data_IF_761392091446
#
_entry.id   IF_761392091446
#
_cell.length_a   1.000
_cell.length_b   1.000
_cell.length_c   1.000
_cell.angle_alpha   90.00
_cell.angle_beta   90.00
_cell.angle_gamma   90.00
#
_symmetry.space_group_name_H-M   'P 1'
#
loop_
_entity.id
_entity.type
_entity.pdbx_description
1 polymer ?
#
# COMPACT_ATOMS: atom_id res chain seq x y z
N UNK A 1 -3.48 -43.47 30.66
CA UNK A 1 -3.50 -43.29 28.68
C UNK A 1 -4.81 -42.35 28.90
N UNK A 2 -4.57 -41.09 28.59
CA UNK A 2 -3.72 -40.25 27.81
C UNK A 2 -3.95 -39.16 27.37
N UNK A 3 -4.56 -38.29 28.75
CA UNK A 3 -5.58 -36.89 28.44
C UNK A 3 -4.51 -36.02 27.93
N UNK A 4 -4.69 -35.87 26.55
CA UNK A 4 -4.43 -34.58 25.35
C UNK A 4 -4.67 -33.34 25.96
N UNK A 5 -4.23 -33.04 26.99
CA UNK A 5 -3.86 -31.31 27.38
C UNK A 5 -4.18 -30.66 25.80
N UNK A 6 -5.46 -30.14 25.62
CA UNK A 6 -5.67 -29.41 24.69
C UNK A 6 -5.14 -27.99 24.63
N UNK A 7 -3.50 -27.87 24.71
CA UNK A 7 -2.68 -27.09 24.93
C UNK A 7 -3.41 -25.52 23.90
N UNK A 8 -4.12 -24.96 24.83
CA UNK A 8 -4.59 -23.56 23.80
C UNK A 8 -3.58 -22.65 23.34
N UNK A 9 -3.88 -22.60 21.69
CA UNK A 9 -2.46 -21.81 21.02
C UNK A 9 -2.64 -20.68 21.76
N UNK A 10 -0.80 -20.57 21.84
CA UNK A 10 -0.51 -19.45 22.63
C UNK A 10 -0.40 -17.99 21.36
N UNK A 11 -1.33 -17.07 22.22
CA UNK A 11 -1.90 -15.67 20.86
C UNK A 11 -0.62 -15.17 21.16
N UNK A 12 0.22 -15.27 19.69
CA UNK A 12 1.35 -14.31 19.17
C UNK A 12 0.83 -13.07 19.27
N UNK A 13 1.15 -12.19 20.19
CA UNK A 13 0.94 -10.39 20.06
C UNK A 13 1.12 -10.12 18.78
N UNK A 14 0.73 -9.46 18.13
CA UNK A 14 0.93 -8.89 16.80
C UNK A 14 2.28 -7.64 17.00
N UNK A 15 3.35 -7.85 16.40
CA UNK A 15 4.61 -6.83 16.82
C UNK A 15 4.27 -5.73 16.04
N UNK A 16 3.94 -4.92 16.63
CA UNK A 16 4.47 -2.97 16.19
C UNK A 16 3.26 -3.07 14.73
N UNK A 17 2.29 -3.15 15.41
CA UNK A 17 1.20 -2.99 14.44
C UNK A 17 0.94 -1.80 13.96
N UNK A 18 0.98 -0.73 14.90
CA UNK A 18 1.05 0.75 15.19
C UNK A 18 2.24 1.53 13.93
N UNK A 19 3.47 0.83 13.90
CA UNK A 19 3.94 1.22 12.96
C UNK A 19 3.60 1.46 11.24
N UNK A 20 3.67 -0.08 11.05
CA UNK A 20 3.04 -0.75 10.03
C UNK A 20 1.57 -0.14 9.47
N UNK A 21 0.21 0.07 10.47
CA UNK A 21 -0.46 0.50 10.26
C UNK A 21 -0.31 2.06 9.82
N UNK A 22 0.35 2.91 10.61
CA UNK A 22 1.32 4.36 9.96
C UNK A 22 1.53 4.54 8.61
N UNK A 23 2.28 3.19 8.28
CA UNK A 23 2.79 3.20 6.51
C UNK A 23 2.27 3.41 6.20
N UNK A 24 0.82 2.42 5.77
CA UNK A 24 -0.37 2.10 5.12
C UNK A 24 -0.92 2.66 5.11
N UNK A 25 -1.72 3.88 6.40
CA UNK A 25 -2.64 4.79 6.22
C UNK A 25 -1.92 5.86 5.37
N UNK A 26 -0.71 6.20 5.96
CA UNK A 26 0.08 7.77 5.17
C UNK A 26 0.27 7.31 3.36
N UNK A 27 0.97 6.01 3.21
CA UNK A 27 0.91 5.83 1.94
C UNK A 27 -0.92 5.96 1.05
N UNK A 28 -1.70 5.40 1.82
CA UNK A 28 -2.97 5.35 1.26
C UNK A 28 -3.65 6.89 1.14
N UNK A 29 -3.01 7.53 1.96
CA UNK A 29 -3.53 8.91 1.82
C UNK A 29 -2.93 9.39 0.68
N UNK A 30 -1.21 9.57 0.81
CA UNK A 30 -0.52 9.98 0.05
C UNK A 30 -0.98 9.40 -1.72
N UNK A 31 -1.19 8.21 -2.01
CA UNK A 31 -2.10 7.97 -3.18
C UNK A 31 -3.36 8.69 -3.63
N UNK A 32 -4.15 8.76 -2.30
CA UNK A 32 -5.13 9.31 -3.27
C UNK A 32 -4.95 10.59 -3.01
N UNK A 33 -4.64 11.59 -2.39
CA UNK A 33 -3.88 12.41 -2.54
C UNK A 33 -3.41 13.12 -3.66
N UNK A 34 -2.51 12.01 -4.51
CA UNK A 34 -1.67 12.06 -5.89
C UNK A 34 -2.85 11.83 -6.92
N UNK A 35 -3.74 10.82 -6.81
CA UNK A 35 -4.41 10.64 -7.43
C UNK A 35 -5.86 12.03 -7.62
N UNK A 36 -6.10 12.28 -6.91
CA UNK A 36 -7.22 14.07 -7.03
C UNK A 36 -6.53 14.51 -7.61
N UNK A 37 -5.31 15.09 -7.25
CA UNK A 37 -4.33 16.12 -7.82
C UNK A 37 -4.45 15.97 -9.12
N UNK A 38 -4.02 14.75 -10.04
CA UNK A 38 -3.88 14.66 -11.30
C UNK A 38 -5.07 14.93 -11.84
N UNK A 39 -6.05 14.39 -10.92
CA UNK A 39 -7.59 14.34 -11.91
C UNK A 39 -8.29 16.24 -11.48
N UNK A 40 -7.66 17.15 -11.17
CA UNK A 40 -8.30 17.88 -10.74
C UNK A 40 -7.47 19.40 -11.86
N UNK A 41 -6.04 18.83 -11.92
CA UNK A 41 -4.83 19.62 -12.94
C UNK A 41 -5.51 19.17 -14.38
N UNK A 42 -6.48 18.23 -14.58
CA UNK A 42 -7.31 17.70 -15.80
C UNK A 42 -8.76 18.29 -15.92
N UNK A 43 -8.97 19.30 -15.12
CA UNK A 43 -10.53 19.51 -14.80
C UNK A 43 -11.84 18.30 -14.23
N UNK A 44 -11.38 17.15 -14.03
CA UNK A 44 -11.92 15.85 -13.84
C UNK A 44 -12.42 15.58 -15.06
N UNK A 45 -11.75 15.36 -16.59
CA UNK A 45 -12.11 15.00 -17.72
C UNK A 45 -12.18 13.62 -17.63
N UNK A 46 -13.65 13.18 -18.21
CA UNK A 46 -13.47 11.43 -17.72
C UNK A 46 -12.22 11.00 -18.49
N UNK A 47 -11.76 11.04 -19.46
CA UNK A 47 -9.91 10.65 -20.30
C UNK A 47 -9.19 10.61 -18.98
N UNK A 48 -8.96 11.93 -18.29
CA UNK A 48 -8.05 11.66 -17.04
C UNK A 48 -8.44 10.75 -15.78
N UNK A 49 -9.56 10.73 -15.07
CA UNK A 49 -10.20 10.01 -14.28
C UNK A 49 -9.16 8.80 -13.75
N UNK A 50 -8.59 7.91 -14.57
CA UNK A 50 -7.71 6.90 -14.29
C UNK A 50 -6.57 7.17 -13.15
N UNK A 51 -6.18 8.47 -13.03
CA UNK A 51 -5.40 8.87 -12.34
C UNK A 51 -6.14 8.42 -10.42
N UNK A 52 -7.10 9.54 -10.71
CA UNK A 52 -8.09 9.16 -9.51
C UNK A 52 -8.37 8.11 -9.01
N UNK A 53 -9.17 6.92 -10.02
CA UNK A 53 -9.30 5.97 -9.73
C UNK A 53 -8.41 4.99 -9.00
N UNK A 54 -7.11 4.91 -9.64
CA UNK A 54 -6.33 4.31 -9.54
C UNK A 54 -5.71 4.60 -7.91
N UNK A 55 -5.41 5.98 -7.47
CA UNK A 55 -5.08 6.57 -6.91
C UNK A 55 -5.78 6.42 -5.30
N UNK A 56 -7.28 6.76 -5.22
CA UNK A 56 -8.53 6.42 -4.39
C UNK A 56 -8.88 5.22 -4.30
N UNK A 57 -8.67 4.24 -5.13
CA UNK A 57 -8.89 2.64 -5.22
C UNK A 57 -7.54 2.06 -4.91
N UNK A 58 -6.44 2.42 -5.05
CA UNK A 58 -5.01 1.80 -4.19
C UNK A 58 -4.68 2.63 -2.96
N UNK A 59 -5.54 3.78 -2.19
CA UNK A 59 -5.71 4.26 -0.85
C UNK A 59 -6.92 3.79 -0.05
N UNK A 60 -7.50 3.67 -1.03
CA UNK A 60 -8.86 3.26 0.31
C UNK A 60 -8.09 1.47 0.50
N UNK A 61 -7.58 0.58 -0.33
CA UNK A 61 -7.67 -0.95 -0.01
C UNK A 61 -6.14 -1.10 1.12
N UNK A 62 -5.14 0.38 1.17
CA UNK A 62 -4.44 0.00 2.30
C UNK A 62 -5.11 0.48 3.14
N UNK A 63 -5.65 1.28 3.33
CA UNK A 63 -6.19 1.91 4.41
C UNK A 63 -6.76 0.62 5.14
N UNK A 64 -7.81 -0.20 4.21
CA UNK A 64 -8.39 -1.51 4.72
C UNK A 64 -7.14 -2.77 5.27
N UNK A 65 -6.07 -2.73 4.60
CA UNK A 65 -4.99 -3.33 4.76
C UNK A 65 -4.02 -2.94 6.48
N UNK A 66 -4.72 -1.56 6.72
CA UNK A 66 -4.30 -0.93 7.76
C UNK A 66 -4.84 -1.18 8.98
N UNK A 67 -6.11 -1.02 8.71
CA UNK A 67 -7.48 -1.17 9.80
C UNK A 67 -6.96 -2.67 9.99
N UNK A 68 -6.69 -3.91 8.74
CA UNK A 68 -6.08 -5.45 9.78
C UNK A 68 -4.78 -5.39 10.17
N UNK A 69 -4.06 -4.89 9.90
CA UNK A 69 -3.34 -4.53 10.67
C UNK A 69 -3.19 -4.25 12.35
N UNK A 70 -4.20 -3.36 12.99
CA UNK A 70 -4.69 -3.00 14.02
C UNK A 70 -5.54 -4.01 14.46
N UNK A 71 -6.39 -4.92 13.67
CA UNK A 71 -7.35 -5.82 14.64
C UNK A 71 -7.12 -6.25 15.60
N UNK A 72 -5.86 -6.52 16.47
CA UNK A 72 -5.68 -7.07 17.62
C UNK A 72 -5.43 -9.00 17.24
N UNK A 73 -5.89 -9.32 15.68
CA UNK A 73 -5.73 -10.64 15.56
C UNK A 73 -4.30 -10.89 14.16
N UNK A 74 -3.73 -11.89 14.94
CA UNK A 74 -2.92 -12.15 14.77
C UNK A 74 -2.53 -12.60 13.01
N UNK A 75 -3.51 -13.20 12.79
CA UNK A 75 -4.01 -13.55 11.42
C UNK A 75 -4.36 -12.84 10.39
N UNK A 76 -4.80 -11.66 10.73
CA UNK A 76 -5.29 -10.89 10.15
C UNK A 76 -4.37 -9.76 9.93
N UNK A 77 -3.63 -9.58 10.60
CA UNK A 77 -2.50 -8.89 11.07
C UNK A 77 -1.37 -9.17 9.93
N UNK A 78 -0.96 -10.74 9.80
CA UNK A 78 -0.46 -10.95 8.55
C UNK A 78 -0.97 -10.92 7.36
N UNK A 79 -2.27 -11.37 7.20
CA UNK A 79 -3.00 -11.26 6.30
C UNK A 79 -2.46 -10.09 5.36
N UNK A 80 -3.42 -8.15 5.91
CA UNK A 80 -3.24 -7.40 5.79
C UNK A 80 -1.71 -6.78 5.27
N UNK A 81 -0.33 -7.06 6.08
CA UNK A 81 0.62 -6.75 5.61
C UNK A 81 1.36 -7.68 4.21
N UNK A 82 0.98 -8.92 4.07
CA UNK A 82 1.39 -9.60 2.96
C UNK A 82 0.31 -8.99 1.23
N UNK A 83 -0.76 -8.79 1.86
CA UNK A 83 -1.71 -8.13 0.77
C UNK A 83 -0.94 -6.61 0.48
N UNK A 84 -0.61 -5.65 1.64
CA UNK A 84 -0.24 -4.71 1.55
C UNK A 84 1.24 -4.60 0.59
N UNK A 85 2.12 -5.46 1.46
CA UNK A 85 3.15 -5.46 0.35
C UNK A 85 3.34 -6.25 -1.17
N UNK A 86 2.10 -6.72 -1.61
CA UNK A 86 2.14 -7.18 -2.82
C UNK A 86 1.47 -5.96 -3.73
N UNK A 87 0.52 -5.36 -2.68
CA UNK A 87 0.00 -4.04 -3.62
C UNK A 87 0.70 -2.67 -3.76
N UNK A 88 1.81 -2.62 -2.51
CA UNK A 88 2.70 -1.48 -2.98
C UNK A 88 3.49 -2.39 -4.75
N UNK A 89 4.32 -3.22 -4.61
CA UNK A 89 4.93 -4.02 -5.85
C UNK A 89 4.13 -3.91 -6.68
N UNK A 90 3.02 -3.65 -6.76
CA UNK A 90 2.28 -3.80 -8.14
C UNK A 90 1.63 -2.22 -8.66
N UNK A 91 1.83 -1.89 -7.38
CA UNK A 91 1.88 0.03 -7.63
C UNK A 91 3.34 0.56 -7.93
N UNK A 92 3.78 0.39 -7.74
CA UNK A 92 5.55 0.56 -8.02
C UNK A 92 5.25 0.07 -9.61
N UNK A 93 5.28 -1.31 -10.18
CA UNK A 93 5.23 -1.62 -11.35
C UNK A 93 4.03 -1.09 -12.33
N UNK A 94 2.93 -0.55 -11.77
CA UNK A 94 2.40 0.15 -12.70
C UNK A 94 2.06 1.61 -12.94
N UNK A 95 2.78 1.86 -12.01
CA UNK A 95 3.32 3.40 -12.03
C UNK A 95 4.46 3.49 -12.74
N UNK A 96 5.64 2.76 -12.77
CA UNK A 96 6.44 2.84 -13.29
C UNK A 96 6.01 2.56 -14.99
N UNK A 97 5.41 1.43 -15.45
CA UNK A 97 4.62 1.19 -16.92
C UNK A 97 4.28 2.80 -17.08
N UNK A 98 3.42 3.33 -16.27
CA UNK A 98 2.74 4.62 -16.94
C UNK A 98 3.63 5.80 -17.34
N UNK A 99 4.60 5.70 -16.18
CA UNK A 99 5.53 6.55 -16.31
C UNK A 99 6.60 6.87 -17.94
N UNK A 100 6.61 5.42 -18.19
CA UNK A 100 7.44 4.88 -19.25
C UNK A 100 6.43 5.36 -20.31
N UNK A 101 4.92 4.81 -20.15
CA UNK A 101 4.43 5.10 -21.77
C UNK A 101 4.08 6.81 -21.88
N UNK A 102 4.48 7.74 -20.84
CA UNK A 102 4.33 9.09 -20.81
C UNK A 102 5.59 9.40 -21.08
N UNK A 103 6.29 9.13 -20.92
CA UNK A 103 7.94 9.92 -21.27
C UNK A 103 7.87 9.69 -22.81
N UNK A 104 8.35 11.37 -23.28
CA UNK A 104 8.46 11.43 -24.73
C UNK A 104 6.89 11.88 -25.24
N UNK A 105 5.74 11.75 -24.82
CA UNK A 105 4.91 11.47 -25.46
C UNK A 105 3.96 13.04 -25.04
N UNK A 106 4.08 14.26 -26.12
CA UNK A 106 3.42 15.39 -25.73
C UNK A 106 2.03 15.62 -25.09
N UNK A 107 1.48 14.63 -25.39
CA UNK A 107 0.14 14.74 -24.92
C UNK A 107 -0.35 13.65 -23.30
N UNK A 108 0.46 13.73 -23.53
CA UNK A 108 0.83 12.64 -21.76
C UNK A 108 1.48 13.38 -20.58
N UNK A 109 2.16 13.91 -21.57
CA UNK A 109 3.79 14.73 -20.35
C UNK A 109 3.13 15.35 -18.91
N UNK A 110 1.85 15.91 -18.58
CA UNK A 110 1.59 16.34 -17.45
C UNK A 110 1.39 15.52 -16.40
N UNK A 111 0.96 14.00 -17.28
CA UNK A 111 1.03 12.74 -16.19
C UNK A 111 2.00 12.25 -15.95
N UNK A 112 3.51 12.01 -16.78
CA UNK A 112 4.67 11.75 -15.91
C UNK A 112 4.71 12.43 -14.87
N UNK A 113 5.21 13.07 -14.49
CA UNK A 113 5.58 13.62 -12.87
C UNK A 113 4.91 12.95 -11.93
N UNK A 114 3.32 12.56 -12.28
CA UNK A 114 2.80 12.44 -11.37
C UNK A 114 2.91 10.89 -11.07
N UNK A 115 3.30 10.32 -12.48
CA UNK A 115 3.24 8.75 -11.74
C UNK A 115 5.14 8.81 -11.52
N UNK A 116 5.95 9.47 -11.56
CA UNK A 116 6.90 9.28 -11.09
C UNK A 116 6.85 9.92 -9.98
N UNK A 117 6.07 10.51 -9.14
CA UNK A 117 5.95 11.10 -7.59
C UNK A 117 4.72 9.70 -7.07
N UNK A 118 4.05 8.96 -7.92
CA UNK A 118 3.64 7.87 -6.41
C UNK A 118 4.26 6.99 -6.77
N UNK A 119 5.07 6.67 -7.63
CA UNK A 119 5.67 5.67 -8.06
C UNK A 119 7.16 5.29 -7.04
N UNK A 120 7.74 6.87 -6.59
CA UNK A 120 8.77 7.02 -5.48
C UNK A 120 7.93 6.90 -4.53
N UNK A 121 7.16 7.40 -3.99
CA UNK A 121 6.69 7.28 -2.67
C UNK A 121 5.97 6.18 -2.81
N UNK A 122 5.42 5.07 -3.50
CA UNK A 122 5.39 3.54 -3.00
C UNK A 122 6.60 2.87 -2.94
N UNK A 123 7.56 3.09 -3.51
CA UNK A 123 9.23 2.43 -2.85
C UNK A 123 9.83 2.86 -1.70
N UNK A 124 9.07 4.38 -1.59
CA UNK A 124 9.80 4.26 0.24
C UNK A 124 8.87 3.81 0.62
N UNK A 125 7.35 3.81 0.83
CA UNK A 125 6.60 3.12 1.40
C UNK A 125 6.92 1.19 1.39
N UNK A 126 7.55 0.97 0.66
CA UNK A 126 7.75 -0.16 0.85
C UNK A 126 9.00 -0.63 1.69
N UNK A 127 10.21 0.48 0.90
CA UNK A 127 11.28 0.22 2.00
C UNK A 127 11.10 0.31 3.64
N UNK A 128 9.86 0.98 3.64
CA UNK A 128 9.45 1.79 5.58
C UNK A 128 8.59 -0.25 6.02
N UNK A 129 8.00 -0.66 5.24
CA UNK A 129 7.17 -2.25 5.76
C UNK A 129 8.18 -2.98 5.91
N UNK A 130 9.52 -2.95 4.83
CA UNK A 130 10.67 -3.66 5.03
C UNK A 130 10.95 -3.69 6.25
N UNK A 131 11.21 -2.28 6.57
CA UNK A 131 12.10 -2.40 8.04
C UNK A 131 11.04 -2.29 9.22
N UNK A 132 9.79 -2.58 9.43
CA UNK A 132 8.78 -2.37 9.90
C UNK A 132 8.42 -3.81 10.21
N UNK A 133 8.46 -5.07 9.24
CA UNK A 133 8.13 -6.33 9.20
C UNK A 133 8.65 -7.10 10.49
N UNK A 134 7.69 -7.68 11.15
CA UNK A 134 8.27 -8.54 12.08
C UNK A 134 9.33 -9.37 11.50
N UNK A 135 10.57 -9.42 12.30
CA UNK A 135 11.52 -10.14 11.69
C UNK A 135 11.30 -11.61 12.47
N UNK A 136 11.24 -12.95 11.95
CA UNK A 136 11.08 -13.93 12.81
C UNK A 136 12.12 -13.95 13.74
N UNK A 137 12.36 -14.08 15.20
CA UNK A 137 13.49 -14.54 16.33
C UNK A 137 13.73 -15.86 15.53
N UNK A 138 14.81 -16.04 15.26
CA UNK A 138 15.74 -17.22 15.15
C UNK A 138 15.36 -17.94 16.62
N UNK A 139 15.04 -19.32 16.24
CA UNK A 139 14.86 -20.27 17.42
C UNK A 139 16.26 -20.87 17.69
#
# INVERSE_FOLDING_TARGET
AGLHAMVAPEKKEAPNAAAVAGVLLLHGLYLAACGCLGAAQQDWAPKAMHSAYAGAGGGGILVVCSLLSVSGSYRLYMIGVHVALLLQLLFIFVFALQAYKSYGVPEKQDRFPLFVAMGVGSVVALGLMKVFKPKKKKA
#
